data_IF_648253924454
#
_entry.id   IF_648253924454
#
_cell.length_a   1.000
_cell.length_b   1.000
_cell.length_c   1.000
_cell.angle_alpha   90.00
_cell.angle_beta   90.00
_cell.angle_gamma   90.00
#
_symmetry.space_group_name_H-M   'P 1'
#
loop_
_entity.id
_entity.type
_entity.pdbx_description
1 polymer ?
#
# COMPACT_ATOMS: atom_id res chain seq x y z
N UNK A 1 -26.77 8.83 -18.17
CA UNK A 1 -26.78 8.00 -16.83
C UNK A 1 -27.60 7.00 -16.50
N UNK A 2 -28.63 6.42 -17.62
CA UNK A 2 -29.33 5.07 -17.86
C UNK A 2 -28.54 4.04 -18.51
N UNK A 3 -27.78 4.40 -19.30
CA UNK A 3 -26.77 3.01 -19.80
C UNK A 3 -25.65 2.71 -19.09
N UNK A 4 -25.02 3.86 -18.22
CA UNK A 4 -24.54 3.70 -16.88
C UNK A 4 -24.16 2.96 -15.78
N UNK A 5 -26.06 3.14 -15.36
CA UNK A 5 -26.97 2.50 -14.48
C UNK A 5 -27.13 0.88 -15.01
N UNK A 6 -27.70 0.53 -15.95
CA UNK A 6 -27.69 -0.77 -16.46
C UNK A 6 -26.56 -1.36 -16.68
N UNK A 7 -25.62 -0.88 -16.93
CA UNK A 7 -24.10 -1.37 -17.10
C UNK A 7 -23.66 -2.09 -15.87
N UNK A 8 -23.62 -0.99 -14.71
CA UNK A 8 -23.44 -0.97 -13.17
C UNK A 8 -24.33 -2.83 -12.59
N UNK A 9 -25.52 -2.51 -13.06
CA UNK A 9 -26.37 -3.34 -12.46
C UNK A 9 -26.08 -4.60 -12.75
N UNK A 10 -25.85 -5.27 -14.47
CA UNK A 10 -25.58 -5.98 -14.68
C UNK A 10 -24.12 -6.93 -14.34
N UNK A 11 -23.54 -6.23 -14.82
CA UNK A 11 -21.39 -6.35 -14.74
C UNK A 11 -21.10 -6.31 -13.25
N UNK A 12 -21.67 -5.35 -12.29
CA UNK A 12 -21.33 -5.15 -10.93
C UNK A 12 -22.17 -6.02 -10.02
N UNK A 13 -23.73 -5.76 -9.66
CA UNK A 13 -24.20 -6.98 -8.87
C UNK A 13 -24.66 -7.93 -9.55
N UNK A 14 -25.03 -8.41 -11.05
CA UNK A 14 -25.27 -9.23 -11.34
C UNK A 14 -24.19 -10.42 -11.18
N UNK A 15 -22.72 -9.79 -11.17
CA UNK A 15 -21.43 -10.90 -11.15
C UNK A 15 -21.34 -11.20 -9.73
N UNK A 16 -21.63 -10.10 -8.58
CA UNK A 16 -21.20 -10.57 -7.17
C UNK A 16 -22.67 -11.49 -7.04
N UNK A 17 -23.83 -11.38 -7.14
CA UNK A 17 -24.99 -12.35 -7.57
C UNK A 17 -24.31 -13.22 -7.46
N UNK A 18 -23.69 -13.65 -8.97
CA UNK A 18 -23.51 -14.87 -9.61
C UNK A 18 -22.08 -15.76 -8.49
N UNK A 19 -21.42 -14.82 -8.01
CA UNK A 19 -20.08 -15.72 -7.33
C UNK A 19 -20.53 -16.13 -6.28
N UNK A 20 -21.20 -14.71 -5.55
CA UNK A 20 -22.05 -15.30 -4.01
C UNK A 20 -23.09 -16.51 -3.86
N UNK A 21 -23.58 -16.91 -5.02
CA UNK A 21 -24.31 -17.90 -5.93
C UNK A 21 -23.20 -19.44 -5.70
N UNK A 22 -22.29 -19.15 -6.54
CA UNK A 22 -21.23 -20.27 -6.85
C UNK A 22 -20.31 -20.44 -5.18
N UNK A 23 -19.95 -19.46 -4.74
CA UNK A 23 -19.43 -19.92 -3.25
C UNK A 23 -20.17 -21.44 -2.60
N UNK A 24 -21.48 -21.01 -2.93
CA UNK A 24 -22.27 -22.56 -1.90
C UNK A 24 -22.12 -23.23 -2.65
N UNK A 25 -21.63 -23.40 -3.90
CA UNK A 25 -21.61 -24.54 -4.59
C UNK A 25 -20.62 -25.62 -4.63
N UNK A 26 -20.57 -26.53 -4.89
CA UNK A 26 -19.70 -27.67 -5.37
C UNK A 26 -18.61 -27.55 -6.17
N UNK A 27 -18.61 -26.34 -6.78
CA UNK A 27 -17.82 -25.98 -7.54
C UNK A 27 -16.11 -25.75 -7.69
N UNK A 28 -15.21 -26.33 -8.11
CA UNK A 28 -14.02 -26.23 -8.96
C UNK A 28 -13.31 -25.46 -9.46
N UNK A 29 -12.73 -26.19 -10.56
CA UNK A 29 -12.11 -25.94 -12.20
C UNK A 29 -13.16 -25.47 -13.16
N UNK A 30 -14.09 -26.10 -13.27
CA UNK A 30 -15.61 -26.29 -13.87
C UNK A 30 -16.61 -25.87 -13.21
N UNK A 31 -17.52 -25.43 -13.51
CA UNK A 31 -18.93 -25.09 -12.71
C UNK A 31 -19.80 -25.73 -12.45
N UNK A 32 -19.81 -26.35 -11.04
CA UNK A 32 -21.27 -27.72 -10.81
C UNK A 32 -21.62 -26.40 -9.59
N UNK A 33 -23.14 -26.52 -10.38
CA UNK A 33 -24.08 -26.13 -9.78
C UNK A 33 -24.73 -26.90 -8.59
N UNK A 34 -24.53 -27.84 -7.93
CA UNK A 34 -24.31 -28.23 -6.69
C UNK A 34 -24.65 -27.71 -5.70
N UNK A 35 -25.64 -27.43 -5.23
CA UNK A 35 -25.78 -26.37 -4.02
C UNK A 35 -25.57 -27.58 -2.41
N UNK A 36 -24.48 -26.59 -1.92
CA UNK A 36 -23.93 -27.39 -0.77
C UNK A 36 -24.13 -26.61 0.23
N UNK A 37 -24.86 -25.33 0.43
CA UNK A 37 -24.60 -23.77 1.16
C UNK A 37 -23.41 -23.98 1.90
N UNK A 38 -23.13 -23.87 3.30
CA UNK A 38 -21.65 -23.39 3.84
C UNK A 38 -20.61 -24.30 3.65
N UNK A 39 -21.22 -25.24 3.08
CA UNK A 39 -19.57 -26.48 2.93
C UNK A 39 -18.32 -25.70 2.73
N UNK A 40 -18.47 -24.88 1.89
CA UNK A 40 -17.21 -24.59 1.70
C UNK A 40 -16.53 -23.32 2.44
N UNK A 41 -17.08 -22.80 2.97
CA UNK A 41 -17.15 -21.89 3.94
C UNK A 41 -16.14 -22.66 5.40
N UNK A 42 -17.41 -23.70 5.84
CA UNK A 42 -16.39 -24.19 6.70
C UNK A 42 -15.13 -25.08 6.43
N UNK A 43 -14.74 -25.94 5.03
CA UNK A 43 -13.86 -26.03 4.60
C UNK A 43 -12.97 -25.25 4.57
N UNK A 44 -12.99 -24.02 4.30
CA UNK A 44 -11.88 -23.01 4.36
C UNK A 44 -11.53 -22.40 5.83
N UNK A 45 -12.10 -22.49 6.52
CA UNK A 45 -12.06 -22.51 7.91
C UNK A 45 -11.47 -22.98 8.83
N UNK A 46 -11.09 -24.65 8.45
CA UNK A 46 -10.65 -25.73 9.01
C UNK A 46 -9.37 -25.71 8.17
N UNK A 47 -8.73 -25.29 7.26
CA UNK A 47 -7.47 -25.32 6.21
C UNK A 47 -6.48 -24.39 7.72
N UNK A 48 -5.25 -24.81 7.87
CA UNK A 48 -4.41 -24.16 8.41
C UNK A 48 -3.67 -23.41 7.78
N UNK A 49 -3.71 -23.95 6.85
CA UNK A 49 -3.11 -22.81 5.41
C UNK A 49 -3.63 -21.48 5.36
N UNK A 50 -5.09 -21.61 5.66
CA UNK A 50 -6.14 -20.37 5.77
C UNK A 50 -5.69 -19.06 7.17
N UNK A 51 -5.17 -19.84 7.83
CA UNK A 51 -4.88 -18.69 9.20
C UNK A 51 -3.48 -18.90 8.71
N UNK A 52 -2.45 -18.98 7.92
CA UNK A 52 -0.99 -18.53 7.48
C UNK A 52 -1.26 -17.19 6.16
N UNK A 53 -2.40 -17.54 5.86
CA UNK A 53 -2.48 -16.71 4.81
C UNK A 53 -3.39 -15.37 5.50
N UNK A 54 -4.16 -15.35 6.72
CA UNK A 54 -4.38 -13.85 7.05
C UNK A 54 -3.19 -13.89 7.81
N UNK A 55 -2.36 -14.20 8.65
CA UNK A 55 -1.62 -13.77 9.36
C UNK A 55 -1.04 -13.27 8.68
N UNK A 56 0.01 -13.77 7.23
CA UNK A 56 0.79 -12.85 6.43
C UNK A 56 -0.03 -11.36 5.43
N UNK A 57 -1.37 -11.62 5.71
CA UNK A 57 -2.02 -10.72 4.92
C UNK A 57 -1.88 -9.55 6.18
N UNK A 58 -2.02 -9.87 7.36
CA UNK A 58 -2.74 -8.70 8.36
C UNK A 58 -0.82 -8.41 8.35
N UNK A 59 -0.16 -8.81 8.27
CA UNK A 59 1.36 -8.99 8.76
C UNK A 59 1.78 -7.91 7.74
N UNK A 60 1.74 -8.23 6.51
CA UNK A 60 1.91 -7.59 5.09
C UNK A 60 0.66 -6.31 4.93
N UNK A 61 -0.37 -6.11 5.19
CA UNK A 61 -1.12 -4.50 5.10
C UNK A 61 -1.28 -3.85 6.13
N UNK A 62 -0.37 -4.09 7.58
CA UNK A 62 -0.08 -3.70 8.49
C UNK A 62 1.37 -2.36 8.33
N UNK A 63 2.03 -3.09 8.12
CA UNK A 63 3.76 -3.00 7.45
C UNK A 63 3.32 -2.28 6.43
N UNK A 64 2.67 -2.05 5.87
CA UNK A 64 2.89 -1.77 4.13
C UNK A 64 1.97 -0.43 4.31
N UNK A 65 0.68 -0.52 5.12
CA UNK A 65 -0.12 1.29 5.46
C UNK A 65 1.01 1.85 5.88
N UNK A 66 1.41 1.32 7.42
CA UNK A 66 2.50 2.15 8.12
C UNK A 66 3.56 3.16 7.30
N UNK A 67 4.41 1.94 6.79
CA UNK A 67 5.49 2.87 6.20
C UNK A 67 5.31 3.30 4.74
N UNK A 68 3.98 3.52 4.34
CA UNK A 68 3.49 4.21 3.15
C UNK A 68 3.78 5.45 4.01
N UNK A 69 2.17 5.69 4.99
CA UNK A 69 2.19 6.61 5.48
C UNK A 69 3.19 7.44 6.18
N UNK A 70 4.10 6.61 6.68
CA UNK A 70 5.26 6.85 7.21
C UNK A 70 5.99 7.99 6.26
N UNK A 71 6.42 7.33 4.99
CA UNK A 71 7.44 7.68 4.44
C UNK A 71 6.40 8.64 3.51
N UNK A 72 5.40 8.50 3.10
CA UNK A 72 4.31 9.50 2.09
C UNK A 72 4.51 10.94 2.89
N UNK A 73 4.28 10.38 4.16
CA UNK A 73 4.17 12.29 5.01
C UNK A 73 5.44 12.69 4.81
N UNK A 74 6.31 11.95 5.39
CA UNK A 74 7.95 12.57 5.37
C UNK A 74 8.00 13.45 4.11
N UNK A 75 7.69 12.97 3.22
CA UNK A 75 8.05 13.15 2.03
C UNK A 75 7.37 14.47 1.80
N UNK A 76 5.87 14.28 1.57
CA UNK A 76 5.40 15.10 1.55
C UNK A 76 5.30 16.92 2.40
N UNK A 77 5.61 16.85 3.86
CA UNK A 77 6.33 17.52 4.42
C UNK A 77 7.59 18.39 3.90
N UNK A 78 8.89 17.72 3.12
CA UNK A 78 10.10 17.91 3.05
C UNK A 78 9.34 18.88 1.00
N UNK A 79 8.54 18.52 0.41
CA UNK A 79 8.18 19.35 -0.48
C UNK A 79 7.09 20.25 -0.58
N UNK A 80 6.77 20.29 0.67
CA UNK A 80 5.82 21.50 1.04
C UNK A 80 6.77 22.74 1.42
N UNK A 81 7.77 22.77 2.21
CA UNK A 81 8.97 23.78 2.07
C UNK A 81 8.85 24.53 0.88
N UNK A 82 8.28 24.73 -0.41
CA UNK A 82 8.54 25.11 -1.99
C UNK A 82 10.00 24.93 -2.23
N UNK A 83 10.54 23.99 -2.79
CA UNK A 83 11.87 23.95 -3.26
C UNK A 83 11.72 24.04 -4.77
N UNK A 84 12.34 24.90 -4.97
CA UNK A 84 12.31 25.38 -6.53
C UNK A 84 12.44 24.04 -7.57
N UNK A 85 12.71 22.91 -7.32
CA UNK A 85 12.90 21.72 -8.17
C UNK A 85 11.71 20.37 -7.62
N UNK A 86 10.60 21.21 -7.38
CA UNK A 86 9.42 20.37 -7.00
C UNK A 86 8.70 19.41 -8.16
N UNK A 87 8.55 19.93 -9.05
CA UNK A 87 7.72 19.10 -10.01
C UNK A 87 8.55 17.73 -10.57
N UNK A 88 9.91 18.03 -10.29
CA UNK A 88 10.88 17.19 -10.81
C UNK A 88 11.26 15.98 -9.80
N UNK A 89 10.65 16.38 -8.48
CA UNK A 89 11.27 15.32 -7.44
C UNK A 89 9.70 14.98 -7.55
N UNK A 90 8.60 15.44 -7.74
CA UNK A 90 7.38 15.08 -7.56
C UNK A 90 6.85 13.90 -8.78
N UNK A 91 7.94 14.25 -10.05
CA UNK A 91 7.92 13.09 -11.11
C UNK A 91 8.49 11.67 -10.37
N UNK A 92 9.86 11.96 -10.24
CA UNK A 92 10.57 10.81 -9.58
C UNK A 92 9.86 10.16 -8.31
N UNK A 93 9.49 10.63 -7.41
CA UNK A 93 8.42 9.63 -6.47
C UNK A 93 7.39 9.28 -6.98
N UNK A 94 6.53 9.77 -7.62
CA UNK A 94 5.46 9.22 -8.38
C UNK A 94 6.00 7.96 -9.77
N UNK A 95 7.01 8.30 -10.00
CA UNK A 95 7.25 7.16 -11.20
C UNK A 95 7.33 5.77 -11.22
N UNK A 96 6.85 5.06 -9.84
CA UNK A 96 6.60 4.02 -9.43
C UNK A 96 5.48 3.12 -9.44
N UNK A 97 4.37 4.21 -8.85
CA UNK A 97 3.13 3.99 -9.37
C UNK A 97 2.71 3.50 -10.97
N UNK A 98 4.07 4.05 -11.57
CA UNK A 98 3.24 4.16 -13.19
C UNK A 98 3.73 2.57 -13.44
N UNK A 99 4.74 1.71 -12.85
CA UNK A 99 5.19 0.44 -13.62
C UNK A 99 3.86 -0.36 -13.07
N UNK A 100 4.05 -1.30 -13.82
CA UNK A 100 3.03 -2.73 -13.48
C UNK A 100 3.19 -3.45 -12.35
N UNK A 101 2.99 -4.06 -11.52
CA UNK A 101 2.75 -4.68 -10.30
C UNK A 101 3.74 -6.10 -10.46
N UNK A 102 3.80 -6.56 -11.90
CA UNK A 102 4.45 -7.60 -12.44
C UNK A 102 5.98 -6.91 -12.72
N UNK A 103 6.21 -6.44 -13.18
CA UNK A 103 7.44 -5.29 -13.87
C UNK A 103 8.12 -4.78 -11.86
N UNK A 104 7.05 -4.87 -11.46
CA UNK A 104 7.79 -4.21 -9.56
C UNK A 104 8.27 -5.43 -9.07
N UNK A 105 8.00 -6.36 -8.74
CA UNK A 105 7.87 -7.71 -8.75
C UNK A 105 9.25 -8.25 -8.98
N UNK A 106 9.74 -8.28 -10.74
CA UNK A 106 10.47 -8.89 -11.04
C UNK A 106 11.77 -8.22 -10.55
N UNK A 107 11.58 -6.75 -11.04
CA UNK A 107 12.61 -5.82 -10.70
C UNK A 107 13.08 -6.25 -9.41
N UNK A 108 12.46 -6.20 -8.23
CA UNK A 108 12.57 -6.20 -7.21
C UNK A 108 13.03 -7.95 -6.51
N UNK A 109 13.34 -8.86 -7.67
CA UNK A 109 13.18 -10.45 -7.47
C UNK A 109 14.99 -10.33 -7.17
N UNK A 110 14.84 -9.28 -8.35
CA UNK A 110 16.07 -9.49 -9.05
C UNK A 110 17.47 -8.71 -8.14
N UNK A 111 16.93 -7.70 -7.50
CA UNK A 111 17.63 -6.12 -6.45
C UNK A 111 17.96 -7.18 -5.44
N UNK A 112 16.79 -8.58 -5.08
CA UNK A 112 17.07 -9.20 -3.67
C UNK A 112 17.57 -10.69 -3.85
N UNK A 113 17.59 -10.96 -4.94
CA UNK A 113 18.50 -12.52 -5.32
C UNK A 113 19.56 -12.51 -4.26
N UNK A 114 19.92 -13.72 -3.60
CA UNK A 114 20.55 -13.54 -2.86
C UNK A 114 21.65 -14.79 -3.88
N UNK A 115 22.97 -13.88 -3.51
CA UNK A 115 24.84 -13.50 -4.04
C UNK A 115 24.45 -13.05 -5.26
N UNK A 116 23.84 -12.03 -5.76
CA UNK A 116 23.67 -11.15 -6.74
C UNK A 116 23.33 -9.99 -6.00
N UNK A 117 22.51 -9.08 -6.92
CA UNK A 117 21.88 -7.67 -6.39
C UNK A 117 22.25 -6.84 -5.29
N UNK A 118 21.72 -6.80 -4.29
CA UNK A 118 22.29 -6.16 -3.04
C UNK A 118 23.43 -6.37 -2.14
N UNK A 119 23.21 -8.06 -2.15
CA UNK A 119 24.30 -8.84 -1.53
C UNK A 119 25.25 -8.63 -2.35
N UNK A 120 25.89 -8.84 -3.37
CA UNK A 120 26.75 -8.50 -4.23
C UNK A 120 27.19 -7.57 -3.93
N UNK A 121 26.27 -6.21 -4.35
CA UNK A 121 26.94 -4.66 -3.95
C UNK A 121 28.16 -4.64 -2.96
N UNK A 122 27.08 -5.19 -2.08
CA UNK A 122 27.63 -5.03 -0.14
C UNK A 122 28.73 -5.73 -0.24
N UNK A 123 29.23 -6.79 -0.52
CA UNK A 123 30.31 -7.54 -0.39
C UNK A 123 31.74 -6.91 -1.65
N UNK A 124 31.39 -6.68 -2.73
CA UNK A 124 32.48 -5.38 -3.38
C UNK A 124 32.31 -4.40 -2.90
N UNK A 125 31.87 -4.05 -2.10
CA UNK A 125 32.08 -2.65 -0.57
C UNK A 125 33.06 -3.26 0.03
N UNK A 126 33.29 -4.44 0.18
CA UNK A 126 34.27 -4.70 1.23
C UNK A 126 33.57 -5.55 2.28
N UNK A 127 32.50 -6.03 2.43
CA UNK A 127 31.81 -6.52 3.53
C UNK A 127 31.45 -8.14 2.97
N UNK A 128 32.64 -8.70 2.50
CA UNK A 128 32.34 -9.99 2.53
C UNK A 128 32.01 -11.44 2.52
N UNK A 129 31.60 -11.55 4.31
CA UNK A 129 30.76 -12.26 4.86
C UNK A 129 29.26 -12.29 5.35
N UNK A 130 28.72 -10.86 4.43
CA UNK A 130 27.88 -9.88 3.85
C UNK A 130 26.72 -11.05 3.12
N UNK A 131 25.17 -11.56 3.60
CA UNK A 131 24.44 -12.53 3.19
C UNK A 131 22.80 -11.87 3.54
N UNK A 132 22.41 -11.89 2.84
CA UNK A 132 21.23 -11.05 2.39
C UNK A 132 19.75 -12.04 1.71
N UNK A 133 19.25 -13.33 2.40
CA UNK A 133 18.27 -14.45 2.07
C UNK A 133 17.49 -13.83 2.16
N UNK A 134 16.74 -13.12 2.36
CA UNK A 134 15.36 -12.63 3.21
C UNK A 134 14.53 -13.35 2.08
N UNK A 135 14.71 -13.05 0.54
CA UNK A 135 13.56 -13.46 -0.15
C UNK A 135 13.27 -14.70 -0.38
N UNK A 136 14.32 -15.77 -0.05
CA UNK A 136 13.98 -17.25 0.03
C UNK A 136 13.77 -18.14 0.92
N UNK A 137 13.93 -16.84 2.25
CA UNK A 137 13.95 -17.45 3.80
C UNK A 137 12.33 -17.16 4.15
N UNK A 138 11.91 -18.45 4.57
CA UNK A 138 9.80 -17.96 4.42
C UNK A 138 9.73 -17.32 5.41
N UNK A 139 10.11 -17.01 6.48
CA UNK A 139 9.86 -16.47 7.77
C UNK A 139 10.42 -14.67 7.03
N UNK A 140 11.00 -14.37 6.47
CA UNK A 140 11.44 -12.78 6.37
C UNK A 140 11.51 -12.29 4.82
N UNK A 141 10.68 -13.33 3.71
CA UNK A 141 10.07 -13.12 2.29
C UNK A 141 9.00 -11.88 2.29
N UNK A 142 8.13 -12.30 3.28
CA UNK A 142 7.14 -10.89 3.82
C UNK A 142 7.50 -9.79 3.57
N UNK A 143 8.65 -9.34 4.39
CA UNK A 143 8.95 -8.25 4.41
C UNK A 143 9.72 -7.47 3.01
N UNK A 144 10.48 -8.74 2.21
CA UNK A 144 10.94 -8.24 0.83
C UNK A 144 9.63 -7.62 0.05
N UNK A 145 8.49 -8.27 0.40
CA UNK A 145 6.92 -7.99 -0.47
C UNK A 145 6.33 -6.26 0.24
N UNK A 146 6.72 -6.30 1.04
CA UNK A 146 6.16 -4.84 2.14
C UNK A 146 7.27 -3.84 1.39
N UNK A 147 8.84 -4.21 1.23
CA UNK A 147 9.39 -2.96 0.70
C UNK A 147 8.88 -2.42 -0.55
N UNK A 148 9.09 -3.93 -1.47
CA UNK A 148 8.95 -3.57 -2.82
C UNK A 148 6.91 -2.54 -2.84
N UNK A 149 6.11 -3.21 -2.09
CA UNK A 149 5.05 -2.61 -1.97
C UNK A 149 5.24 -0.96 -1.42
N UNK A 150 5.63 -0.55 -0.51
CA UNK A 150 6.02 0.42 -0.11
C UNK A 150 7.00 1.75 -1.03
N UNK A 151 7.84 0.83 -1.32
CA UNK A 151 8.69 1.73 -3.15
C UNK A 151 7.11 2.08 -4.20
N UNK A 152 6.45 1.69 -4.96
CA UNK A 152 5.87 1.62 -5.18
C UNK A 152 4.80 2.58 -4.91
N UNK A 153 3.95 2.71 -3.74
CA UNK A 153 2.83 3.28 -2.92
C UNK A 153 3.36 4.73 -2.59
N UNK A 154 4.20 4.70 -1.85
CA UNK A 154 4.86 5.66 -1.27
C UNK A 154 4.42 7.40 -2.18
N UNK A 155 4.76 7.41 -3.09
CA UNK A 155 4.52 8.40 -3.76
C UNK A 155 3.38 8.85 -3.89
N UNK A 156 2.41 8.04 -4.59
CA UNK A 156 0.99 8.11 -4.16
C UNK A 156 0.57 8.80 -2.76
N UNK A 157 1.53 8.21 -1.99
CA UNK A 157 0.85 8.75 -0.44
C UNK A 157 1.06 10.31 -0.21
N UNK A 158 2.42 10.21 -0.55
CA UNK A 158 2.97 11.56 -0.55
C UNK A 158 2.43 12.66 -1.55
N UNK A 159 1.79 12.82 -2.71
CA UNK A 159 1.03 13.27 -3.62
C UNK A 159 -0.41 13.52 -2.74
N UNK A 160 -1.06 12.40 -1.71
CA UNK A 160 -2.14 12.71 -1.48
C UNK A 160 -2.00 13.72 -0.22
N UNK A 161 -1.01 13.54 0.28
CA UNK A 161 -0.24 14.14 1.89
C UNK A 161 -0.19 15.28 1.75
N UNK A 162 0.43 16.02 0.54
CA UNK A 162 0.48 17.10 -0.09
C UNK A 162 -0.06 18.25 -0.72
N UNK A 163 -1.04 16.96 -1.34
CA UNK A 163 -2.76 18.10 -0.98
C UNK A 163 -3.62 17.99 0.16
N UNK A 164 -3.13 17.45 0.66
CA UNK A 164 -3.52 17.62 2.12
C UNK A 164 -2.94 18.67 2.78
N UNK A 165 -2.12 18.57 3.20
CA UNK A 165 -1.31 19.88 3.76
C UNK A 165 -1.32 21.49 3.10
N UNK A 166 -1.31 21.40 1.67
CA UNK A 166 -1.97 22.38 1.15
C UNK A 166 -3.06 23.01 1.09
N UNK A 167 -4.54 22.06 1.38
CA UNK A 167 -5.90 22.52 1.59
C UNK A 167 -5.60 23.60 2.66
N UNK A 168 -4.75 23.52 3.96
CA UNK A 168 -4.61 23.79 5.06
C UNK A 168 -4.47 25.53 5.25
N UNK A 169 -5.15 26.06 5.83
CA UNK A 169 -5.37 27.80 5.44
C UNK A 169 -4.13 28.27 5.90
N UNK A 170 -3.39 29.05 5.25
CA UNK A 170 -1.91 29.63 5.92
C UNK A 170 -2.30 30.76 6.90
N UNK A 171 -3.42 31.07 6.63
CA UNK A 171 -3.63 32.45 8.06
C UNK A 171 -3.75 31.68 9.89
N UNK A 172 -4.56 30.17 9.69
CA UNK A 172 -3.61 30.00 11.03
C UNK A 172 -2.42 29.67 11.11
N UNK A 173 -1.82 29.53 10.45
CA UNK A 173 -0.44 28.53 10.84
C UNK A 173 -0.11 30.57 10.79
N UNK A 174 0.39 31.23 10.25
CA UNK A 174 0.71 32.75 10.55
C UNK A 174 0.01 33.77 11.97
N UNK A 175 -1.04 33.07 11.96
CA UNK A 175 -1.57 33.71 13.55
C UNK A 175 -0.98 32.97 14.74
N UNK A 176 -1.10 31.50 14.40
CA UNK A 176 0.28 30.56 15.24
C UNK A 176 1.73 31.22 15.55
N UNK A 177 2.31 31.37 14.46
CA UNK A 177 3.40 32.25 14.68
C UNK A 177 3.81 34.06 15.24
N UNK A 178 2.46 34.06 15.26
CA UNK A 178 2.38 35.83 16.03
C UNK A 178 2.17 35.59 17.49
N UNK A 179 1.19 34.39 17.73
CA UNK A 179 1.87 33.92 19.12
C UNK A 179 2.56 33.43 20.06
N UNK A 180 3.71 32.96 18.89
CA UNK A 180 5.30 32.73 19.46
C UNK A 180 5.63 30.99 19.44
N UNK A 181 4.07 30.69 18.73
CA UNK A 181 4.58 29.23 18.64
C UNK A 181 5.65 28.29 18.07
N UNK A 182 6.12 27.22 18.70
CA UNK A 182 7.23 26.95 18.07
C UNK A 182 6.61 25.62 16.81
N UNK A 183 7.58 26.18 15.29
CA UNK A 183 7.36 25.07 14.22
C UNK A 183 7.00 23.46 14.76
N UNK A 184 7.34 22.90 15.63
CA UNK A 184 7.68 21.54 15.75
C UNK A 184 5.98 21.16 16.64
N UNK A 185 5.40 22.40 17.21
CA UNK A 185 4.42 22.64 18.03
C UNK A 185 3.12 22.79 17.12
N UNK A 186 3.34 23.71 16.26
CA UNK A 186 2.41 23.81 15.22
C UNK A 186 2.28 22.29 14.28
N UNK A 187 2.95 21.82 14.06
CA UNK A 187 3.21 20.43 13.19
C UNK A 187 1.85 19.82 13.83
N UNK A 188 2.44 19.49 15.07
CA UNK A 188 1.72 18.36 15.87
C UNK A 188 0.81 18.96 16.72
N UNK A 189 0.56 20.19 16.59
CA UNK A 189 -1.03 20.54 17.25
C UNK A 189 -2.02 21.27 16.36
N UNK A 190 -1.55 21.75 15.27
CA UNK A 190 -2.78 22.09 14.17
C UNK A 190 -2.61 21.50 12.72
N UNK A 191 -1.47 20.91 12.12
CA UNK A 191 -1.07 20.85 11.28
C UNK A 191 -1.83 19.04 10.85
N UNK A 192 -1.05 18.15 11.73
CA UNK A 192 -0.97 16.52 11.85
C UNK A 192 -2.69 16.57 11.97
N UNK A 193 -3.64 16.98 12.81
CA UNK A 193 -4.63 17.10 13.53
C UNK A 193 -5.75 17.89 13.07
N UNK A 194 -5.38 18.49 11.82
CA UNK A 194 -6.17 19.00 10.80
C UNK A 194 -6.36 17.99 9.73
N UNK A 195 -5.17 17.74 9.31
CA UNK A 195 -4.65 16.21 8.16
C UNK A 195 -5.67 14.67 8.53
N UNK A 196 -6.52 15.21 9.58
CA UNK A 196 -7.62 13.43 9.80
C UNK A 196 -8.03 12.92 8.59
N UNK A 197 -8.77 13.67 8.10
CA UNK A 197 -9.86 13.45 6.89
C UNK A 197 -8.85 13.03 5.33
N UNK A 198 -7.44 13.38 5.82
CA UNK A 198 -6.54 12.91 4.65
C UNK A 198 -5.84 11.85 5.23
N UNK A 199 -5.46 11.43 6.47
CA UNK A 199 -5.39 10.40 6.89
C UNK A 199 -6.03 9.20 6.93
N UNK A 200 -7.81 9.22 7.22
CA UNK A 200 -8.56 8.26 7.06
C UNK A 200 -8.76 7.63 5.47
N UNK A 201 -8.46 9.15 5.10
CA UNK A 201 -9.04 8.54 2.88
C UNK A 201 -7.54 7.99 2.87
N UNK A 202 -6.18 7.80 3.14
CA UNK A 202 -4.77 7.20 2.70
C UNK A 202 -4.94 6.06 2.94
N UNK A 203 -5.45 5.79 4.43
CA UNK A 203 -5.70 4.21 4.95
C UNK A 203 -6.76 3.19 3.93
N UNK A 204 -8.02 4.32 4.26
CA UNK A 204 -9.08 3.39 3.57
C UNK A 204 -8.43 2.81 2.30
N UNK A 205 -7.96 3.83 1.01
CA UNK A 205 -7.24 3.46 -0.04
C UNK A 205 -6.06 2.75 -0.07
N UNK A 206 -5.19 2.71 0.74
CA UNK A 206 -3.55 1.41 0.86
C UNK A 206 -4.33 0.26 1.66
N UNK A 207 -4.99 0.23 2.69
CA UNK A 207 -5.95 -0.97 2.89
C UNK A 207 -6.90 -1.71 1.28
N UNK A 208 -7.41 -0.83 1.01
CA UNK A 208 -7.89 -1.59 -0.40
C UNK A 208 -6.62 -2.40 -1.46
N UNK A 209 -5.54 -1.39 -1.58
CA UNK A 209 -4.35 -1.74 -2.13
C UNK A 209 -4.12 -3.07 -1.75
N UNK A 210 -3.62 -3.15 -0.49
CA UNK A 210 -3.32 -4.30 -0.03
C UNK A 210 -3.96 -5.36 -0.20
N UNK A 211 -4.83 -5.65 0.21
CA UNK A 211 -5.74 -6.21 -0.24
C UNK A 211 -5.80 -7.05 -2.06
N UNK A 212 -5.50 -5.90 -2.54
CA UNK A 212 -5.64 -6.58 -4.01
C UNK A 212 -4.18 -6.93 -4.37
N UNK A 213 -3.31 -6.64 -3.45
CA UNK A 213 -1.68 -7.05 -4.13
C UNK A 213 -1.23 -8.23 -3.20
N UNK A 214 -2.09 -8.77 -2.27
CA UNK A 214 -1.56 -10.33 -1.50
C UNK A 214 -2.56 -10.78 -1.93
#
# INVERSE_FOLDING_TARGET
>A
MAPSLVAIAVFVYGFIIWTAYISMTRSKLLPRYDFEGLFQYVKLWNMPRWYVALENLFVFSGLFIFFCMALGLLLAIMLDQRIRAEGALRTIYLYPMALSFVVTGTAWKWILNPGLGIEKVIRDLGFENFEFDWLINPDMAIYTIVIAGVWQSSGFVMAMFLAGLRSIDQEIIKAAYVDGVSLPRIYLGIIIPSMRPVFFSTIVVLGHLAIKSF
#
